data_IF_816425768659
#
_entry.id   IF_816425768659
#
_cell.length_a   1.000
_cell.length_b   1.000
_cell.length_c   1.000
_cell.angle_alpha   90.00
_cell.angle_beta   90.00
_cell.angle_gamma   90.00
#
_symmetry.space_group_name_H-M   'P 1'
#
loop_
_entity.id
_entity.type
_entity.pdbx_description
1 polymer ?
#
# COMPACT_ATOMS: atom_id res chain seq x y z
N UNK A 1 -20.77 0.45 18.48
CA UNK A 1 -20.22 0.69 19.84
C UNK A 1 -19.29 2.20 19.51
N UNK A 2 -18.89 2.64 20.56
CA UNK A 2 -17.91 4.29 20.82
C UNK A 2 -16.72 3.50 21.19
N UNK A 3 -15.62 4.03 20.55
CA UNK A 3 -14.36 3.78 20.85
C UNK A 3 -13.80 4.35 22.18
N UNK A 4 -12.83 3.61 22.90
CA UNK A 4 -12.39 4.67 24.21
C UNK A 4 -12.05 5.63 24.10
N UNK A 5 -11.99 6.78 25.20
CA UNK A 5 -11.41 8.11 24.78
C UNK A 5 -9.98 8.07 24.82
N UNK A 6 -10.12 9.73 23.80
CA UNK A 6 -8.84 9.77 23.35
C UNK A 6 -9.01 11.14 23.18
N UNK A 7 -7.53 11.35 23.12
CA UNK A 7 -7.06 12.97 22.47
C UNK A 7 -7.00 13.12 20.90
N UNK A 8 -7.65 14.23 20.33
CA UNK A 8 -7.66 14.10 18.84
C UNK A 8 -6.75 15.69 18.71
N UNK A 9 -5.56 15.29 18.25
CA UNK A 9 -4.22 16.35 17.85
C UNK A 9 -4.13 16.63 16.50
N UNK A 10 -4.32 18.20 16.24
CA UNK A 10 -4.57 18.87 14.96
C UNK A 10 -3.32 19.88 14.50
N UNK A 11 -1.97 18.61 14.33
CA UNK A 11 -0.61 19.56 14.06
C UNK A 11 -1.09 20.80 12.79
N UNK A 12 -0.43 21.99 12.75
CA UNK A 12 -0.43 22.93 11.73
C UNK A 12 0.38 22.65 11.13
N UNK A 13 1.69 21.99 11.04
CA UNK A 13 2.55 21.55 10.12
C UNK A 13 3.41 20.04 10.35
N UNK A 14 4.27 19.70 9.38
CA UNK A 14 4.73 18.19 9.45
C UNK A 14 5.72 17.85 10.54
N UNK A 15 6.12 18.85 10.69
CA UNK A 15 7.24 19.22 11.96
C UNK A 15 6.12 19.14 13.35
N UNK A 16 5.33 20.26 12.88
CA UNK A 16 4.43 19.89 14.73
C UNK A 16 4.22 18.45 15.04
N UNK A 17 3.89 17.88 13.81
CA UNK A 17 2.72 16.41 13.87
C UNK A 17 4.31 15.18 14.13
N UNK A 18 5.23 15.34 14.02
CA UNK A 18 6.22 14.60 14.11
C UNK A 18 6.64 14.98 14.97
N UNK A 19 6.59 15.48 16.22
CA UNK A 19 7.01 16.25 17.41
C UNK A 19 5.94 15.66 18.35
N UNK A 20 4.79 15.97 18.39
CA UNK A 20 3.74 15.81 18.88
C UNK A 20 3.38 14.16 19.01
N UNK A 21 3.82 13.24 17.75
CA UNK A 21 4.10 11.80 17.66
C UNK A 21 5.15 11.22 19.03
N UNK A 22 6.15 12.14 18.06
CA UNK A 22 7.34 11.27 19.49
C UNK A 22 6.95 11.93 21.34
N UNK A 23 6.49 13.11 21.40
CA UNK A 23 5.78 13.32 22.92
C UNK A 23 5.47 12.01 23.38
N UNK A 24 4.15 11.86 22.48
CA UNK A 24 3.35 10.72 22.88
C UNK A 24 3.46 9.64 22.72
N UNK A 25 4.82 8.99 22.41
CA UNK A 25 5.60 7.73 22.15
C UNK A 25 3.90 6.85 21.45
N UNK A 26 4.59 5.44 22.41
CA UNK A 26 3.44 4.18 22.03
C UNK A 26 2.06 4.70 21.91
N UNK A 27 1.64 5.47 22.86
CA UNK A 27 0.18 5.63 23.16
C UNK A 27 -0.30 6.11 22.02
N UNK A 28 0.54 7.00 20.95
CA UNK A 28 -0.24 7.55 19.62
C UNK A 28 -0.60 6.78 18.48
N UNK A 29 -1.33 7.25 17.79
CA UNK A 29 -1.55 6.78 16.42
C UNK A 29 -1.78 7.86 15.39
N UNK A 30 -1.06 8.06 14.55
CA UNK A 30 -1.73 8.77 13.16
C UNK A 30 -3.15 8.37 12.33
N UNK A 31 -3.60 9.53 12.75
CA UNK A 31 -4.76 9.45 11.70
C UNK A 31 -4.74 10.01 10.44
N UNK A 32 -4.98 9.48 9.04
CA UNK A 32 -5.12 10.19 7.84
C UNK A 32 -6.45 9.60 7.68
N UNK A 33 -6.93 8.85 6.74
CA UNK A 33 -8.30 8.67 5.90
C UNK A 33 -9.56 8.10 6.78
N UNK A 34 -8.60 7.34 8.18
CA UNK A 34 -9.41 6.80 9.02
C UNK A 34 -10.19 5.68 8.56
N UNK A 35 -10.00 4.89 7.81
CA UNK A 35 -10.56 3.90 7.24
C UNK A 35 -10.63 2.87 7.94
N UNK A 36 -9.42 2.05 8.05
CA UNK A 36 -9.13 0.79 8.84
C UNK A 36 -9.10 1.63 10.56
N UNK A 37 -8.62 2.26 10.65
CA UNK A 37 -8.11 2.68 11.93
C UNK A 37 -9.58 3.21 12.97
N UNK A 38 -10.64 3.94 12.24
CA UNK A 38 -11.95 4.42 12.75
C UNK A 38 -12.91 2.95 13.00
N UNK A 39 -13.10 1.71 12.26
CA UNK A 39 -13.84 0.84 12.75
C UNK A 39 -12.86 0.32 13.86
N UNK A 40 -11.29 0.10 13.71
CA UNK A 40 -10.70 -0.28 14.72
C UNK A 40 -11.13 -0.32 16.08
N UNK A 41 -10.77 1.27 16.04
CA UNK A 41 -11.39 2.25 17.68
C UNK A 41 -12.38 2.03 17.67
N UNK A 42 -13.74 1.87 16.98
CA UNK A 42 -15.09 1.39 17.39
C UNK A 42 -15.13 0.19 18.11
N UNK A 43 -14.54 -0.76 17.17
CA UNK A 43 -14.47 -2.20 17.74
C UNK A 43 -13.56 -2.40 18.99
N UNK A 44 -13.12 -1.21 19.84
CA UNK A 44 -12.02 -0.85 20.81
C UNK A 44 -10.65 -2.22 20.25
N UNK A 45 -10.31 -2.52 19.38
CA UNK A 45 -9.33 -3.57 18.93
C UNK A 45 -7.76 -2.61 19.06
N UNK A 46 -7.95 -1.69 18.71
CA UNK A 46 -7.18 -0.84 19.26
C UNK A 46 -7.82 0.64 20.01
N UNK A 47 -6.80 0.79 20.96
CA UNK A 47 -7.47 1.83 22.31
C UNK A 47 -5.99 3.02 22.50
N UNK A 48 -5.20 3.78 21.35
CA UNK A 48 -4.87 4.27 21.64
C UNK A 48 -4.93 5.62 22.64
N UNK A 49 -3.80 6.23 23.51
CA UNK A 49 -4.67 7.79 24.41
C UNK A 49 -4.53 8.81 23.02
N UNK A 50 -4.18 9.24 22.22
CA UNK A 50 -3.54 10.33 21.37
C UNK A 50 -4.00 9.83 20.01
N UNK A 51 -4.71 10.70 18.76
CA UNK A 51 -4.41 10.46 17.72
C UNK A 51 -4.28 11.57 16.97
N UNK A 52 -3.18 11.89 16.35
CA UNK A 52 -2.78 12.51 15.32
C UNK A 52 -2.90 12.89 13.86
N UNK A 53 -4.19 13.77 14.02
CA UNK A 53 -4.62 14.24 12.30
C UNK A 53 -3.88 14.77 11.53
N UNK A 54 -3.93 13.73 10.46
CA UNK A 54 -2.83 14.65 9.37
C UNK A 54 -3.07 14.57 8.19
N UNK A 55 -4.31 14.45 7.94
CA UNK A 55 -4.62 14.30 6.71
C UNK A 55 -5.04 16.18 5.33
N UNK A 56 -5.50 16.89 6.78
CA UNK A 56 -5.35 18.05 6.60
C UNK A 56 -3.43 18.69 5.98
N UNK A 57 -2.83 18.37 5.99
CA UNK A 57 -1.31 18.71 6.41
C UNK A 57 -1.00 18.82 4.79
N UNK A 58 -0.77 20.05 3.71
CA UNK A 58 -0.79 20.24 2.28
C UNK A 58 0.60 18.96 1.77
N UNK A 59 1.37 19.31 2.67
CA UNK A 59 2.87 18.56 2.88
C UNK A 59 2.78 17.08 2.43
N UNK A 60 1.81 16.24 3.03
CA UNK A 60 0.99 14.87 2.36
C UNK A 60 0.94 15.10 1.87
N UNK A 61 0.04 15.72 1.09
CA UNK A 61 -1.17 15.34 -0.56
C UNK A 61 -0.50 15.84 -1.27
N UNK A 62 0.90 16.28 -1.38
CA UNK A 62 1.60 17.03 -2.62
C UNK A 62 1.53 15.41 -3.35
N UNK A 63 1.97 16.54 -4.66
CA UNK A 63 2.45 15.21 -5.84
C UNK A 63 3.46 15.47 -6.47
N UNK A 64 4.62 14.93 -7.27
CA UNK A 64 5.50 15.29 -7.64
C UNK A 64 6.39 14.36 -8.81
N UNK A 65 6.18 14.69 -10.11
CA UNK A 65 7.35 13.91 -10.83
C UNK A 65 8.30 14.18 -11.44
N UNK A 66 9.04 13.69 -11.57
CA UNK A 66 10.26 13.75 -11.81
C UNK A 66 10.48 12.64 -13.36
N UNK A 67 12.00 13.20 -13.80
CA UNK A 67 11.67 11.51 -14.55
C UNK A 67 12.81 10.60 -14.60
N UNK A 68 12.85 10.00 -12.80
CA UNK A 68 12.84 9.13 -12.70
C UNK A 68 12.26 8.49 -12.03
N UNK A 69 10.85 9.49 -11.22
CA UNK A 69 10.03 8.72 -9.95
C UNK A 69 8.93 9.85 -10.09
N UNK A 70 7.78 9.11 -9.48
CA UNK A 70 6.70 9.84 -9.15
C UNK A 70 6.72 9.63 -8.24
N UNK A 71 6.22 10.88 -7.08
CA UNK A 71 6.17 10.85 -5.55
C UNK A 71 4.48 11.13 -5.83
N UNK A 72 3.91 10.68 -4.47
CA UNK A 72 2.74 10.39 -3.90
C UNK A 72 2.82 10.71 -2.55
N UNK A 73 1.91 12.11 -2.10
CA UNK A 73 2.16 12.00 -0.90
C UNK A 73 1.08 10.96 0.35
N UNK A 74 1.57 10.67 1.16
CA UNK A 74 0.98 9.78 1.95
C UNK A 74 -0.56 10.04 2.25
N UNK A 75 -1.12 11.06 2.27
CA UNK A 75 -2.93 11.38 2.51
C UNK A 75 -3.34 11.59 0.77
N UNK A 76 -2.93 11.40 0.02
CA UNK A 76 -3.41 11.56 -1.28
C UNK A 76 -4.19 9.95 -1.17
N UNK A 77 -5.65 10.52 -1.55
CA UNK A 77 -6.75 9.57 -1.48
C UNK A 77 -6.71 8.38 -2.69
N UNK A 78 -7.52 7.79 -2.33
CA UNK A 78 -7.57 6.20 -3.64
C UNK A 78 -8.52 7.61 -4.50
N UNK A 79 -9.66 7.97 -4.20
CA UNK A 79 -10.63 8.83 -5.23
C UNK A 79 -9.87 9.49 -6.07
N UNK A 80 -8.51 10.24 -5.57
CA UNK A 80 -7.51 11.23 -6.59
C UNK A 80 -7.30 10.39 -7.49
N UNK A 81 -6.45 9.68 -6.98
CA UNK A 81 -5.67 8.00 -7.96
C UNK A 81 -6.77 7.71 -8.85
N UNK A 82 -7.66 7.19 -8.48
CA UNK A 82 -8.82 6.78 -9.11
C UNK A 82 -9.50 7.62 -10.35
N UNK A 83 -9.38 8.95 -9.86
CA UNK A 83 -10.07 10.22 -11.17
C UNK A 83 -8.82 10.73 -11.41
N UNK A 84 -7.78 9.77 -11.70
CA UNK A 84 -6.75 10.16 -12.75
C UNK A 84 -5.51 11.98 -12.34
N UNK A 85 -6.06 12.73 -11.23
CA UNK A 85 -5.54 13.42 -10.77
C UNK A 85 -4.28 13.29 -9.75
N UNK A 86 -3.53 12.46 -10.03
CA UNK A 86 -2.28 12.30 -9.82
C UNK A 86 -1.42 11.51 -11.05
N UNK A 87 -0.28 11.97 -11.31
CA UNK A 87 0.18 11.34 -12.69
C UNK A 87 0.65 9.95 -12.72
N UNK A 88 0.45 9.34 -13.94
CA UNK A 88 0.29 7.94 -14.14
C UNK A 88 1.89 7.41 -15.06
N UNK A 89 1.61 5.75 -14.65
CA UNK A 89 3.11 5.03 -15.59
C UNK A 89 2.27 4.89 -16.74
N UNK A 90 1.26 5.62 -17.42
CA UNK A 90 1.28 5.31 -18.56
C UNK A 90 -0.40 4.12 -18.44
N UNK A 91 -1.03 4.01 -19.61
CA UNK A 91 -2.42 3.49 -19.39
C UNK A 91 -3.21 3.48 -18.44
N UNK A 92 -3.04 4.45 -17.21
CA UNK A 92 -4.48 4.29 -16.70
C UNK A 92 -4.31 3.53 -15.12
N UNK A 93 -2.79 2.77 -15.30
CA UNK A 93 -2.39 1.75 -13.87
C UNK A 93 -2.86 1.98 -12.35
N UNK A 94 -2.43 3.07 -12.08
CA UNK A 94 -2.66 3.93 -10.88
C UNK A 94 -4.27 4.16 -10.49
N UNK A 95 -4.80 4.56 -11.54
CA UNK A 95 -6.07 4.96 -11.80
C UNK A 95 -6.86 3.43 -11.44
N UNK A 96 -6.51 2.44 -12.45
CA UNK A 96 -7.73 0.98 -12.38
C UNK A 96 -7.33 0.52 -10.82
N UNK A 97 -6.00 0.43 -10.61
CA UNK A 97 -6.07 -0.39 -8.77
C UNK A 97 -6.93 1.02 -7.85
N UNK A 98 -6.65 2.17 -7.90
CA UNK A 98 -7.30 2.83 -6.78
C UNK A 98 -8.67 2.71 -6.99
N UNK A 99 -9.25 2.34 -8.38
CA UNK A 99 -10.69 1.91 -9.09
C UNK A 99 -11.50 0.99 -8.15
N UNK A 100 -10.48 -0.36 -8.08
CA UNK A 100 -11.21 -1.36 -7.28
C UNK A 100 -10.82 -1.41 -5.57
N UNK A 101 -10.39 -0.23 -5.16
CA UNK A 101 -10.07 -0.61 -4.21
C UNK A 101 -11.46 -0.45 -3.30
N UNK A 102 -12.18 -0.75 -2.44
CA UNK A 102 -13.22 -0.46 -1.67
C UNK A 102 -14.55 0.27 -2.22
N UNK A 103 -15.10 0.49 -1.91
CA UNK A 103 -16.95 1.37 -2.12
C UNK A 103 -15.97 3.25 -2.30
N UNK A 104 -16.87 3.82 -3.26
CA UNK A 104 -16.36 5.28 -3.27
C UNK A 104 -16.24 6.00 -2.04
N UNK A 105 -17.20 5.58 -1.35
CA UNK A 105 -16.81 6.43 0.14
C UNK A 105 -15.89 5.91 1.23
N UNK A 106 -15.01 4.92 1.38
CA UNK A 106 -14.21 4.43 1.60
C UNK A 106 -12.58 4.99 1.00
N UNK A 107 -12.90 5.16 -0.57
CA UNK A 107 -11.47 5.75 -1.55
C UNK A 107 -11.81 7.21 -1.30
N UNK A 108 -12.90 7.82 -0.85
CA UNK A 108 -12.83 9.16 -0.43
C UNK A 108 -12.13 9.99 0.52
N UNK A 109 -11.63 9.00 1.31
CA UNK A 109 -11.29 8.82 2.57
C UNK A 109 -9.84 8.59 2.93
N UNK A 110 -9.91 7.16 2.30
CA UNK A 110 -8.31 6.08 2.54
C UNK A 110 -7.54 6.81 1.61
N UNK A 111 -6.42 6.80 2.11
CA UNK A 111 -5.23 7.16 2.13
C UNK A 111 -3.87 6.45 1.32
N UNK A 112 -3.49 6.34 0.35
CA UNK A 112 -2.46 5.64 -0.33
C UNK A 112 -1.38 5.18 1.12
N UNK A 113 -0.63 6.31 1.32
CA UNK A 113 0.19 5.91 2.86
C UNK A 113 -0.39 5.21 4.31
N UNK A 114 -2.00 6.00 4.01
CA UNK A 114 -2.84 4.72 4.83
C UNK A 114 -2.76 3.50 4.90
N UNK A 115 -3.21 2.94 3.97
CA UNK A 115 -3.04 1.59 2.85
C UNK A 115 -1.86 0.83 3.62
N UNK A 116 -0.74 1.31 3.20
CA UNK A 116 0.21 1.12 3.47
C UNK A 116 0.44 0.94 5.07
N UNK A 117 0.53 1.56 5.84
CA UNK A 117 1.09 1.68 7.30
C UNK A 117 -0.05 0.71 8.24
N UNK A 118 -1.33 0.77 7.46
CA UNK A 118 -2.05 -0.37 8.03
C UNK A 118 -1.73 -2.22 7.35
N UNK A 119 -0.98 -2.36 6.62
CA UNK A 119 -0.17 -3.44 6.05
C UNK A 119 -1.24 -4.58 6.35
N UNK A 120 -2.59 -4.34 5.84
CA UNK A 120 -3.20 -5.86 5.61
C UNK A 120 -2.69 -6.44 4.31
N UNK A 121 -2.37 -7.68 4.32
CA UNK A 121 -2.27 -8.54 3.81
C UNK A 121 -2.52 -9.12 2.13
N UNK A 122 -3.87 -8.59 2.02
CA UNK A 122 -4.71 -8.20 1.10
C UNK A 122 -4.82 -6.86 0.26
N UNK A 123 -3.88 -6.05 0.64
CA UNK A 123 -4.07 -4.31 0.71
C UNK A 123 -3.59 -4.49 -1.39
N UNK A 124 -4.53 -3.89 -1.55
CA UNK A 124 -4.21 -3.72 -3.67
C UNK A 124 -2.49 -3.01 -3.63
N UNK A 125 -2.79 -1.75 -2.62
CA UNK A 125 -1.10 -0.99 -2.83
C UNK A 125 -0.21 -1.98 -2.06
N UNK A 126 0.21 -2.27 -1.48
CA UNK A 126 1.22 -3.34 -1.37
C UNK A 126 1.47 -4.03 -1.91
N UNK A 127 1.06 -4.65 -2.63
CA UNK A 127 1.12 -5.56 -4.37
C UNK A 127 1.60 -5.01 -5.39
N UNK A 128 0.85 -3.62 -5.73
CA UNK A 128 0.84 -3.18 -6.78
C UNK A 128 2.03 -2.29 -6.40
N UNK A 129 2.88 -1.40 -5.25
CA UNK A 129 3.56 -0.89 -5.55
C UNK A 129 4.88 -1.45 -5.20
N UNK A 130 4.87 -3.20 -4.42
CA UNK A 130 6.27 -4.19 -4.36
C UNK A 130 6.83 -4.44 -5.92
N UNK A 131 5.63 -4.35 -6.71
CA UNK A 131 5.38 -4.96 -8.36
C UNK A 131 6.44 -3.97 -8.66
N UNK A 132 6.21 -2.39 -8.34
CA UNK A 132 6.43 -1.48 -9.39
C UNK A 132 8.42 -1.26 -8.46
N UNK A 133 8.29 -1.47 -7.82
CA UNK A 133 9.74 -1.26 -6.58
C UNK A 133 9.69 -0.28 -6.00
N UNK A 134 8.64 0.28 -5.51
CA UNK A 134 8.34 1.63 -4.71
C UNK A 134 9.03 1.61 -3.61
N UNK A 135 9.41 3.13 -3.79
CA UNK A 135 10.38 3.37 -2.39
C UNK A 135 9.46 4.43 -0.78
N UNK A 136 9.34 3.73 -0.03
CA UNK A 136 8.44 5.04 1.30
C UNK A 136 9.39 5.61 1.60
N UNK A 137 8.76 6.72 2.12
CA UNK A 137 9.39 8.15 2.53
C UNK A 137 9.12 8.25 3.83
N UNK A 138 9.92 8.25 5.13
CA UNK A 138 9.39 8.03 6.27
C UNK A 138 10.08 9.28 6.62
N UNK A 139 9.72 9.46 8.19
CA UNK A 139 10.35 11.57 8.92
C UNK A 139 9.99 11.47 10.13
N UNK A 140 11.00 11.53 11.09
CA UNK A 140 11.01 11.19 12.21
C UNK A 140 11.62 13.08 12.50
N UNK A 141 11.45 13.19 14.38
CA UNK A 141 12.33 13.94 14.73
C UNK A 141 14.14 13.97 14.08
N UNK A 142 14.22 12.71 14.06
CA UNK A 142 15.83 12.39 13.43
C UNK A 142 16.27 12.71 12.20
N UNK A 143 15.28 12.98 11.30
CA UNK A 143 15.42 13.20 9.77
C UNK A 143 14.39 11.99 8.70
N UNK A 144 14.82 12.01 7.51
CA UNK A 144 14.04 11.30 7.17
C UNK A 144 15.33 10.15 6.20
N UNK A 145 14.68 9.06 6.39
CA UNK A 145 14.86 8.02 5.83
C UNK A 145 13.87 7.16 4.87
N UNK A 146 14.67 6.26 3.99
CA UNK A 146 13.81 6.00 2.79
C UNK A 146 14.42 4.27 2.78
N UNK A 147 13.09 3.72 2.05
CA UNK A 147 13.11 2.02 1.82
C UNK A 147 12.51 1.73 1.12
N UNK A 148 12.76 0.23 1.07
CA UNK A 148 11.90 -0.50 -0.26
C UNK A 148 10.42 -0.90 0.35
N UNK A 149 9.61 -0.88 -0.11
CA UNK A 149 8.53 -1.19 0.23
C UNK A 149 8.29 -2.64 0.61
N UNK A 150 9.03 -3.79 0.26
CA UNK A 150 9.32 -4.83 0.54
C UNK A 150 10.02 -5.49 1.94
N UNK A 151 10.54 -3.91 2.34
CA UNK A 151 11.50 -4.05 3.35
C UNK A 151 10.27 -3.24 5.01
N UNK A 152 9.36 -2.49 4.19
CA UNK A 152 8.95 -1.85 5.13
C UNK A 152 7.86 -2.61 5.15
N UNK A 153 7.50 -3.79 5.04
CA UNK A 153 6.40 -4.51 5.10
C UNK A 153 6.92 -6.16 6.22
N UNK A 154 7.18 -5.95 7.27
CA UNK A 154 7.80 -6.76 8.07
C UNK A 154 6.92 -7.87 8.63
N UNK A 155 5.34 -7.63 8.56
CA UNK A 155 4.24 -8.55 8.86
C UNK A 155 3.20 -8.19 8.50
N UNK A 156 1.87 -9.10 8.30
CA UNK A 156 0.80 -9.19 8.90
C UNK A 156 0.26 -7.82 9.45
N UNK A 157 0.17 -6.39 9.00
CA UNK A 157 -0.42 -5.65 10.01
C UNK A 157 0.69 -4.77 10.91
N UNK A 158 1.82 -5.14 10.60
CA UNK A 158 3.16 -4.59 10.81
C UNK A 158 4.04 -4.33 9.87
N UNK A 159 4.66 -3.10 10.24
CA UNK A 159 5.39 -2.25 9.45
C UNK A 159 7.55 -2.26 9.83
N UNK A 160 7.89 -1.68 9.40
CA UNK A 160 9.38 -1.20 10.21
C UNK A 160 8.83 0.29 10.65
N UNK A 161 8.02 0.91 10.31
CA UNK A 161 7.30 2.21 11.39
C UNK A 161 8.21 1.51 13.04
N UNK A 162 9.17 3.19 13.53
CA UNK A 162 9.36 3.15 14.36
C UNK A 162 8.61 3.99 15.46
N UNK A 163 8.61 4.04 16.79
CA UNK A 163 7.68 5.16 17.85
C UNK A 163 8.13 6.26 17.24
N UNK A 164 7.62 7.51 16.68
CA UNK A 164 7.78 9.15 16.84
C UNK A 164 7.79 9.07 14.76
N UNK A 165 8.03 7.83 14.02
CA UNK A 165 7.90 7.78 12.32
C UNK A 165 6.58 8.14 11.91
N UNK A 166 6.36 8.63 10.95
CA UNK A 166 5.12 9.43 9.77
C UNK A 166 5.48 9.01 8.42
N UNK A 167 4.85 7.69 7.66
CA UNK A 167 4.88 8.05 6.29
C UNK A 167 4.45 9.18 5.68
N UNK A 168 5.70 9.73 4.59
CA UNK A 168 5.17 10.85 4.72
C UNK A 168 4.57 10.74 2.69
N UNK A 169 5.57 10.24 1.97
CA UNK A 169 5.61 9.59 0.43
C UNK A 169 5.62 8.25 0.45
N UNK A 170 5.44 8.05 -0.88
CA UNK A 170 5.59 6.52 -1.56
C UNK A 170 6.11 7.30 -2.88
N UNK A 171 7.49 6.76 -3.22
CA UNK A 171 7.77 7.12 -4.67
C UNK A 171 8.23 5.95 -5.44
N UNK A 172 7.52 6.49 -6.91
CA UNK A 172 7.45 5.18 -7.56
C UNK A 172 8.42 5.34 -8.53
N UNK A 173 9.33 4.66 -8.65
CA UNK A 173 10.35 4.73 -10.53
C UNK A 173 9.61 5.20 -12.14
N UNK A 174 10.31 5.66 -12.19
CA UNK A 174 9.24 6.07 -13.75
C UNK A 174 9.20 4.63 -14.62
N UNK A 175 8.52 4.01 -15.05
CA UNK A 175 8.62 3.45 -16.17
C UNK A 175 9.26 2.98 -17.59
N UNK A 176 10.59 2.38 -17.68
CA UNK A 176 11.00 2.01 -18.92
C UNK A 176 10.22 1.89 -19.73
N UNK A 177 10.60 2.85 -21.27
CA UNK A 177 9.76 2.65 -22.45
C UNK A 177 9.60 1.30 -22.95
N UNK A 178 8.09 0.69 -23.07
CA UNK A 178 8.42 -0.78 -23.69
C UNK A 178 7.58 -1.37 -22.44
N UNK A 179 7.78 -0.99 -21.48
CA UNK A 179 7.05 -1.70 -19.99
C UNK A 179 5.76 -2.20 -20.11
N UNK A 180 5.36 -3.54 -19.53
CA UNK A 180 4.36 -4.11 -19.24
C UNK A 180 3.71 -4.19 -17.80
N UNK A 181 2.80 -3.98 -17.85
CA UNK A 181 2.15 -4.64 -16.40
C UNK A 181 0.74 -4.58 -16.39
N UNK A 182 0.72 -5.71 -15.40
CA UNK A 182 -0.58 -6.62 -14.59
C UNK A 182 -1.11 -7.12 -13.92
N UNK A 183 -2.17 -6.55 -13.54
CA UNK A 183 -2.59 -6.99 -11.94
C UNK A 183 -4.18 -7.36 -12.16
N UNK A 184 -4.68 -8.14 -11.33
CA UNK A 184 -5.42 -9.32 -10.87
C UNK A 184 -5.90 -9.82 -9.31
N UNK A 185 -6.90 -9.51 -9.49
CA UNK A 185 -7.72 -10.31 -7.81
C UNK A 185 -8.62 -10.53 -7.87
N UNK A 186 -8.63 -11.62 -7.34
CA UNK A 186 -10.01 -12.53 -7.16
C UNK A 186 -10.57 -12.04 -5.71
N UNK A 187 -12.33 -11.63 -5.67
CA UNK A 187 -12.97 -11.90 -4.37
C UNK A 187 -14.42 -11.92 -4.92
N UNK A 188 -14.95 -11.97 -3.61
CA UNK A 188 -16.76 -12.67 -4.58
C UNK A 188 -17.47 -11.52 -4.80
N UNK A 189 -17.03 -9.55 -4.49
CA UNK A 189 -17.82 -8.63 -4.80
C UNK A 189 -16.82 -7.59 -5.07
N UNK A 190 -16.82 -6.81 -6.18
CA UNK A 190 -15.85 -5.64 -5.96
C UNK A 190 -16.43 -5.01 -5.08
N UNK A 191 -15.06 -4.41 -4.38
CA UNK A 191 -14.71 -3.21 -3.62
C UNK A 191 -14.00 -4.34 -2.25
N UNK A 192 -14.52 -5.52 -2.36
CA UNK A 192 -13.61 -6.35 -1.12
C UNK A 192 -12.61 -6.70 -1.40
N UNK A 193 -11.97 -6.97 -0.18
CA UNK A 193 -10.72 -8.27 -0.03
C UNK A 193 -10.36 -9.26 -0.53
N UNK A 194 -9.17 -9.09 -1.28
CA UNK A 194 -8.98 -10.18 -2.21
C UNK A 194 -8.93 -11.34 -1.55
N UNK A 195 -9.30 -12.61 -2.21
CA UNK A 195 -8.81 -13.95 -1.93
C UNK A 195 -7.43 -14.31 -2.49
N UNK A 196 -6.99 -13.91 -3.19
CA UNK A 196 -6.18 -14.22 -4.13
C UNK A 196 -5.74 -13.13 -4.87
N UNK A 197 -4.28 -12.84 -4.91
CA UNK A 197 -3.92 -11.35 -5.74
C UNK A 197 -2.55 -11.38 -6.49
N UNK A 198 -2.35 -10.83 -7.58
CA UNK A 198 -0.75 -11.05 -7.92
C UNK A 198 -0.40 -9.84 -9.14
N UNK A 199 -0.03 -9.25 -9.03
CA UNK A 199 0.62 -7.81 -9.73
C UNK A 199 1.80 -8.48 -10.57
N UNK A 200 1.91 -8.26 -11.71
CA UNK A 200 3.18 -8.42 -12.54
C UNK A 200 3.77 -7.38 -13.56
N UNK A 201 5.15 -6.73 -13.07
CA UNK A 201 5.77 -6.06 -13.90
C UNK A 201 6.83 -6.90 -14.90
N UNK A 202 6.48 -6.48 -16.38
CA UNK A 202 8.14 -6.74 -17.15
C UNK A 202 8.38 -5.26 -17.94
N UNK A 203 9.91 -5.27 -17.59
CA UNK A 203 10.43 -3.48 -18.25
C UNK A 203 11.85 -4.51 -18.76
N UNK A 204 12.32 -4.78 -20.07
CA UNK A 204 13.25 -5.23 -20.54
C UNK A 204 13.54 -6.43 -20.16
N UNK A 205 14.82 -6.56 -18.80
CA UNK A 205 15.17 -8.20 -18.73
C UNK A 205 14.62 -7.80 -16.99
N UNK A 206 13.96 -6.81 -16.82
CA UNK A 206 13.57 -7.01 -15.44
C UNK A 206 11.64 -7.86 -15.48
N UNK A 207 11.88 -8.37 -14.35
CA UNK A 207 11.10 -9.04 -14.33
C UNK A 207 10.14 -9.56 -12.92
N UNK A 208 9.35 -9.09 -12.39
CA UNK A 208 8.62 -9.04 -11.05
C UNK A 208 7.61 -9.27 -10.78
N UNK A 209 7.63 -10.42 -10.23
CA UNK A 209 5.76 -11.21 -10.29
C UNK A 209 5.98 -11.22 -8.39
N UNK A 210 4.93 -10.21 -8.00
CA UNK A 210 3.97 -10.64 -6.40
C UNK A 210 2.88 -10.89 -6.68
N UNK A 211 2.92 -11.77 -5.32
CA UNK A 211 1.81 -12.38 -4.87
C UNK A 211 1.45 -11.90 -3.48
N UNK A 212 0.38 -11.67 -3.59
CA UNK A 212 -0.35 -11.24 -1.95
C UNK A 212 -1.91 -11.99 -1.75
N UNK A 213 -2.62 -11.44 -0.67
CA UNK A 213 -3.84 -12.21 0.28
C UNK A 213 -3.07 -13.70 0.92
N UNK A 214 -2.13 -14.04 0.85
CA UNK A 214 -1.58 -15.09 1.39
C UNK A 214 -1.42 -15.11 3.65
N UNK A 215 -2.09 -14.15 3.90
CA UNK A 215 -1.95 -14.01 5.58
C UNK A 215 -0.66 -13.74 5.38
N UNK A 216 0.35 -13.68 5.00
CA UNK A 216 1.64 -13.16 5.52
C UNK A 216 1.90 -12.46 4.73
N UNK A 217 3.04 -11.97 4.96
CA UNK A 217 3.62 -10.81 3.77
C UNK A 217 4.09 -11.09 2.41
N UNK A 218 3.64 -10.18 1.12
CA UNK A 218 3.70 -10.70 -0.02
C UNK A 218 4.98 -11.30 -0.54
N UNK A 219 4.89 -12.16 -1.72
CA UNK A 219 6.09 -13.00 -2.06
C UNK A 219 6.33 -12.57 -3.35
N UNK A 220 7.81 -11.97 -3.17
CA UNK A 220 8.07 -11.31 -4.63
C UNK A 220 8.98 -12.29 -5.59
N UNK A 221 8.79 -12.98 -6.68
CA UNK A 221 9.57 -13.41 -7.37
C UNK A 221 10.46 -12.47 -8.14
N UNK A 222 11.73 -12.94 -8.70
CA UNK A 222 11.85 -11.60 -9.54
C UNK A 222 13.05 -12.70 -10.69
N UNK A 223 12.75 -11.66 -11.74
CA UNK A 223 13.87 -12.64 -13.17
C UNK A 223 12.82 -14.15 -13.79
N UNK A 224 14.04 -14.63 -13.53
CA UNK A 224 13.53 -15.99 -14.00
C UNK A 224 12.32 -16.90 -13.01
N UNK A 225 12.33 -16.40 -11.59
CA UNK A 225 11.61 -17.25 -10.51
C UNK A 225 9.84 -16.20 -11.07
N UNK A 226 9.75 -15.38 -11.53
CA UNK A 226 8.55 -14.83 -12.07
C UNK A 226 7.82 -15.43 -13.26
N UNK A 227 7.52 -16.46 -12.70
CA UNK A 227 6.88 -17.66 -13.48
C UNK A 227 6.22 -18.09 -12.84
N UNK A 228 5.38 -19.32 -13.44
CA UNK A 228 4.11 -19.93 -12.89
C UNK A 228 4.59 -21.37 -12.32
N UNK A 229 6.11 -21.26 -12.60
CA UNK A 229 7.07 -22.70 -11.96
C UNK A 229 7.42 -22.22 -10.24
N UNK A 230 8.04 -21.11 -10.63
CA UNK A 230 8.30 -20.28 -9.55
C UNK A 230 7.38 -19.98 -8.22
N UNK A 231 5.89 -19.48 -8.93
CA UNK A 231 4.71 -19.21 -8.26
C UNK A 231 4.39 -20.82 -7.40
N UNK A 232 4.43 -21.34 -8.55
CA UNK A 232 3.81 -23.26 -7.51
C UNK A 232 4.89 -23.56 -6.55
N UNK A 233 6.21 -23.30 -6.69
CA UNK A 233 7.38 -23.36 -5.73
C UNK A 233 7.28 -22.90 -4.10
N UNK A 234 6.47 -21.72 -4.04
CA UNK A 234 6.71 -20.38 -3.33
C UNK A 234 5.00 -20.60 -2.69
N UNK A 235 4.66 -21.12 -2.94
CA UNK A 235 2.87 -21.76 -2.66
C UNK A 235 2.63 -22.80 -2.30
N UNK A 236 3.77 -23.76 -2.22
CA UNK A 236 3.76 -25.38 -2.26
C UNK A 236 3.42 -24.95 -0.38
N UNK A 237 3.18 -24.50 0.71
CA UNK A 237 2.71 -24.95 1.70
C UNK A 237 1.91 -23.97 1.73
N UNK A 238 1.11 -23.62 0.82
CA UNK A 238 -0.70 -23.53 1.42
C UNK A 238 -1.46 -24.97 0.61
N UNK A 239 -2.84 -24.80 1.57
CA UNK A 239 -3.83 -25.39 1.15
C UNK A 239 -4.10 -26.00 -0.29
N UNK A 240 -4.40 -26.88 -0.78
CA UNK A 240 -5.15 -27.50 -1.93
C UNK A 240 -6.20 -26.03 -2.57
N UNK A 241 -6.81 -25.29 -2.13
CA UNK A 241 -7.93 -24.43 -2.87
C UNK A 241 -7.06 -23.22 -2.57
N UNK A 242 -6.49 -22.57 -1.60
CA UNK A 242 -5.88 -21.44 -1.73
C UNK A 242 -4.80 -21.79 -2.53
N UNK A 243 -4.25 -22.50 -2.90
CA UNK A 243 -2.71 -22.52 -4.04
C UNK A 243 -3.52 -22.48 -4.80
N UNK A 244 -5.00 -23.47 -5.29
CA UNK A 244 -5.57 -23.32 -6.65
C UNK A 244 -5.70 -22.26 -6.84
N UNK A 245 -6.55 -21.03 -5.98
CA UNK A 245 -7.14 -19.73 -6.43
C UNK A 245 -5.91 -18.72 -6.46
N UNK A 246 -4.71 -18.91 -6.20
CA UNK A 246 -3.59 -18.02 -5.99
C UNK A 246 -2.85 -18.48 -7.10
N UNK A 247 -2.76 -19.84 -7.87
CA UNK A 247 -2.45 -20.20 -8.97
C UNK A 247 -2.77 -20.00 -9.66
N UNK A 248 -4.16 -19.82 -10.30
CA UNK A 248 -5.40 -19.38 -11.18
C UNK A 248 -5.00 -17.59 -11.39
N UNK A 249 -5.18 -17.05 -10.63
CA UNK A 249 -4.64 -15.71 -10.30
C UNK A 249 -3.36 -15.21 -11.34
N UNK A 250 -2.54 -16.02 -11.18
CA UNK A 250 -0.93 -15.89 -11.89
C UNK A 250 -0.78 -16.34 -12.82
N UNK A 251 -1.98 -17.28 -13.09
CA UNK A 251 -1.78 -18.10 -14.95
C UNK A 251 -2.02 -16.93 -15.65
N UNK A 252 -3.43 -15.88 -15.24
CA UNK A 252 -4.10 -15.29 -15.80
C UNK A 252 -3.38 -13.98 -15.81
N UNK A 253 -2.64 -13.54 -15.36
CA UNK A 253 -2.11 -12.40 -15.33
C UNK A 253 -0.54 -12.37 -16.44
N UNK A 254 0.31 -13.89 -16.01
CA UNK A 254 1.40 -14.04 -17.22
C UNK A 254 0.39 -14.63 -18.20
N UNK A 255 -0.49 -15.01 -19.27
CA UNK A 255 -0.89 -15.10 -20.18
C UNK A 255 -1.26 -13.70 -20.65
N UNK A 256 -2.02 -13.00 -20.03
CA UNK A 256 -2.40 -11.62 -20.67
C UNK A 256 -0.83 -10.60 -20.55
N UNK A 257 0.28 -11.14 -20.09
CA UNK A 257 1.85 -10.23 -20.78
C UNK A 257 2.14 -10.74 -21.92
N UNK A 258 1.96 -12.07 -21.98
CA UNK A 258 2.71 -13.13 -23.42
C UNK A 258 1.61 -12.55 -24.17
N UNK A 259 0.47 -12.36 -24.30
CA UNK A 259 -0.28 -11.75 -25.46
C UNK A 259 0.00 -10.31 -25.93
#
# INVERSE_FOLDING_TARGET
MKPAPFDLLRPPTLAAAVTMLAEAGAEARVLSGGQSLGPMLNLRIVQPRVLVQVNHLPALAGIAETPDAITLGACVTHAAIAAGRTPDLGDGWLARVAGVIAYQAVRNRGTIGGSLCHADPAADWVIVLTALDATVVLQSTAGIRRMKLPDFMVGPYATALVAGEILTAVSIPQRPAGATWRYAKACRKPGEFAHAMAALLIAGTTRRLVIGALGTTPVLLTGKQASLDGARAALAGLDAVDRHLQLTVVRRILQEADA
#
